data_IF_383931272607
#
_entry.id   IF_383931272607
#
_cell.length_a   1.000
_cell.length_b   1.000
_cell.length_c   1.000
_cell.angle_alpha   90.00
_cell.angle_beta   90.00
_cell.angle_gamma   90.00
#
_symmetry.space_group_name_H-M   'P 1'
#
loop_
_entity.id
_entity.type
_entity.pdbx_description
1 polymer ?
#
# COMPACT_ATOMS: atom_id res chain seq x y z
N UNK A 1 -20.90 -12.58 -19.31
CA UNK A 1 -20.37 -11.05 -19.07
C UNK A 1 -20.66 -9.80 -19.40
N UNK A 2 -21.04 -8.94 -19.37
CA UNK A 2 -21.95 -7.77 -19.84
C UNK A 2 -21.18 -7.11 -20.43
N UNK A 3 -21.06 -7.24 -21.91
CA UNK A 3 -20.36 -5.87 -22.71
C UNK A 3 -20.07 -4.64 -22.18
N UNK A 4 -21.13 -3.92 -21.79
CA UNK A 4 -21.56 -2.82 -21.27
C UNK A 4 -20.33 -2.50 -19.99
N UNK A 5 -20.09 -3.55 -18.77
CA UNK A 5 -19.30 -3.34 -18.04
C UNK A 5 -18.06 -3.37 -18.14
N UNK A 6 -17.52 -4.28 -19.30
CA UNK A 6 -15.95 -4.03 -20.22
C UNK A 6 -15.81 -2.74 -20.00
N UNK A 7 -16.78 -2.29 -21.16
CA UNK A 7 -16.65 -0.79 -21.87
C UNK A 7 -16.40 0.06 -20.75
N UNK A 8 -16.87 -0.05 -19.50
CA UNK A 8 -16.71 1.13 -18.46
C UNK A 8 -15.87 0.37 -17.74
N UNK A 9 -14.93 -0.73 -17.39
CA UNK A 9 -13.67 -0.84 -16.98
C UNK A 9 -12.70 0.05 -17.86
N UNK A 10 -12.94 -0.65 -19.11
CA UNK A 10 -11.98 -0.02 -20.03
C UNK A 10 -11.64 1.30 -19.51
N UNK A 11 -12.62 2.43 -20.08
CA UNK A 11 -13.04 3.53 -20.11
C UNK A 11 -11.91 4.15 -18.87
N UNK A 12 -12.65 3.56 -17.61
CA UNK A 12 -11.69 4.05 -16.29
C UNK A 12 -10.07 3.42 -16.50
N UNK A 13 -9.98 2.30 -16.26
CA UNK A 13 -8.66 1.99 -16.21
C UNK A 13 -7.56 1.80 -17.31
N UNK A 14 -7.84 2.55 -18.45
CA UNK A 14 -6.45 2.12 -19.28
C UNK A 14 -5.70 2.72 -19.60
N UNK A 15 -5.70 4.11 -18.53
CA UNK A 15 -4.52 4.90 -18.01
C UNK A 15 -3.32 4.15 -17.26
N UNK A 16 -4.18 3.59 -16.59
CA UNK A 16 -3.23 2.51 -15.04
C UNK A 16 -2.93 1.48 -15.82
N UNK A 17 -3.80 1.05 -16.72
CA UNK A 17 -3.34 -0.51 -17.15
C UNK A 17 -2.10 -0.25 -18.54
N UNK A 18 -1.69 0.76 -18.82
CA UNK A 18 -1.06 0.77 -20.17
C UNK A 18 0.00 0.93 -19.34
N UNK A 19 0.50 1.50 -18.12
CA UNK A 19 1.29 2.43 -16.94
C UNK A 19 2.08 0.86 -16.71
N UNK A 20 0.95 0.05 -15.93
CA UNK A 20 1.29 -1.13 -15.23
C UNK A 20 1.71 -2.41 -16.43
N UNK A 21 1.33 -2.06 -17.63
CA UNK A 21 2.15 -3.14 -18.76
C UNK A 21 2.67 -2.84 -19.17
N UNK A 22 3.36 -1.27 -19.16
CA UNK A 22 5.37 -0.95 -19.11
C UNK A 22 6.03 -1.18 -18.57
N UNK A 23 5.44 -0.78 -17.38
CA UNK A 23 6.71 -1.27 -15.85
C UNK A 23 6.88 -3.12 -16.46
N UNK A 24 5.34 -3.95 -16.17
CA UNK A 24 5.77 -5.16 -15.93
C UNK A 24 6.40 -5.91 -17.46
N UNK A 25 5.90 -5.19 -18.62
CA UNK A 25 7.19 -5.48 -20.00
C UNK A 25 8.81 -5.19 -19.77
N UNK A 26 8.77 -3.73 -18.92
CA UNK A 26 10.26 -3.43 -19.02
C UNK A 26 10.54 -4.92 -17.54
N UNK A 27 10.29 -5.25 -16.47
CA UNK A 27 10.99 -5.80 -15.87
C UNK A 27 10.71 -7.28 -16.24
N UNK A 28 9.96 -7.37 -17.36
CA UNK A 28 9.94 -8.83 -18.16
C UNK A 28 11.17 -9.42 -19.14
N UNK A 29 11.41 -8.43 -19.81
CA UNK A 29 12.92 -7.87 -20.21
C UNK A 29 14.27 -8.32 -19.53
N UNK A 30 13.78 -7.41 -17.90
CA UNK A 30 15.20 -7.73 -17.00
C UNK A 30 15.33 -8.75 -16.03
N UNK A 31 14.08 -9.21 -16.01
CA UNK A 31 14.11 -10.39 -14.71
C UNK A 31 13.48 -11.49 -15.20
N UNK A 32 12.27 -11.69 -15.77
CA UNK A 32 11.48 -12.59 -16.22
C UNK A 32 9.91 -12.78 -16.71
N UNK A 33 9.74 -13.73 -17.77
CA UNK A 33 8.63 -13.56 -18.12
C UNK A 33 7.39 -13.61 -17.17
N UNK A 34 7.45 -14.48 -16.31
CA UNK A 34 6.47 -14.46 -15.57
C UNK A 34 5.76 -13.23 -15.03
N UNK A 35 6.15 -12.11 -14.89
CA UNK A 35 5.70 -10.49 -14.85
C UNK A 35 4.57 -10.31 -15.51
N UNK A 36 4.29 -10.91 -17.21
CA UNK A 36 3.45 -10.33 -17.70
C UNK A 36 2.25 -11.27 -17.63
N UNK A 37 2.19 -12.62 -16.95
CA UNK A 37 1.39 -13.50 -16.37
C UNK A 37 0.84 -13.05 -15.54
N UNK A 38 1.76 -12.55 -13.99
CA UNK A 38 1.18 -11.70 -13.14
C UNK A 38 -0.34 -10.63 -13.59
N UNK A 39 0.75 -9.42 -14.64
CA UNK A 39 -0.24 -8.34 -15.06
C UNK A 39 -1.45 -9.02 -15.63
N UNK A 40 -1.54 -10.15 -16.49
CA UNK A 40 -2.97 -10.63 -16.69
C UNK A 40 -3.69 -11.38 -15.85
N UNK A 41 -3.33 -11.59 -14.64
CA UNK A 41 -3.77 -12.67 -13.64
C UNK A 41 -4.62 -10.80 -12.74
N UNK A 42 -3.55 -10.40 -12.74
CA UNK A 42 -4.20 -9.05 -11.39
C UNK A 42 -5.57 -7.99 -12.79
N UNK A 43 -5.12 -8.31 -13.97
CA UNK A 43 -6.24 -7.74 -14.48
C UNK A 43 -7.36 -8.53 -15.09
N UNK A 44 -7.49 -9.48 -14.85
CA UNK A 44 -8.62 -10.67 -14.53
C UNK A 44 -9.12 -10.30 -13.30
N UNK A 45 -8.53 -10.17 -12.28
CA UNK A 45 -9.42 -10.06 -10.68
C UNK A 45 -10.05 -8.54 -10.51
N UNK A 46 -9.01 -7.72 -11.33
CA UNK A 46 -9.33 -6.27 -11.15
C UNK A 46 -10.73 -5.87 -12.01
N UNK A 47 -10.77 -6.68 -13.04
CA UNK A 47 -12.20 -6.81 -14.08
C UNK A 47 -13.07 -7.00 -13.03
N UNK A 48 -13.17 -9.43 -12.30
CA UNK A 48 -14.52 -9.26 -11.69
C UNK A 48 -14.61 -8.16 -10.32
N UNK A 49 -13.50 -7.71 -9.81
CA UNK A 49 -13.85 -7.04 -8.55
C UNK A 49 -14.34 -5.10 -9.09
N UNK A 50 -14.39 -4.92 -10.31
CA UNK A 50 -14.74 -3.61 -10.67
C UNK A 50 -16.46 -3.29 -10.14
N UNK A 51 -17.30 -4.34 -10.55
CA UNK A 51 -18.73 -4.22 -10.45
C UNK A 51 -18.96 -3.57 -8.80
N UNK A 52 -18.35 -4.20 -8.18
CA UNK A 52 -18.40 -4.07 -6.21
C UNK A 52 -17.73 -2.64 -6.46
N UNK A 53 -17.21 -1.98 -6.94
CA UNK A 53 -16.24 -1.10 -6.90
C UNK A 53 -17.50 0.11 -7.32
N UNK A 54 -17.74 0.01 -8.09
CA UNK A 54 -18.61 0.96 -9.13
C UNK A 54 -20.46 1.19 -8.52
N UNK A 55 -20.46 -0.22 -7.48
CA UNK A 55 -21.94 0.15 -6.89
C UNK A 55 -21.66 0.63 -5.21
N UNK A 56 -19.89 0.53 -4.71
CA UNK A 56 -19.65 1.79 -3.87
C UNK A 56 -19.42 2.90 -3.99
N UNK A 57 -19.02 3.40 -5.34
CA UNK A 57 -19.16 4.51 -6.01
C UNK A 57 -19.81 5.25 -6.18
N UNK A 58 -21.24 4.48 -6.60
CA UNK A 58 -22.73 4.76 -6.98
C UNK A 58 -23.23 5.18 -5.35
N UNK A 59 -22.98 3.73 -4.21
CA UNK A 59 -23.48 4.11 -3.07
C UNK A 59 -23.08 5.58 -2.41
N UNK A 60 -22.06 6.10 -2.45
CA UNK A 60 -21.20 7.00 -1.82
C UNK A 60 -21.45 8.29 -2.34
N UNK A 61 -21.89 8.46 -4.06
CA UNK A 61 -22.20 9.30 -5.02
C UNK A 61 -23.48 10.03 -4.26
N UNK A 62 -24.40 8.66 -3.90
CA UNK A 62 -26.18 8.91 -3.49
C UNK A 62 -26.01 9.33 -1.76
N UNK A 63 -25.35 9.41 -1.14
CA UNK A 63 -24.59 10.08 -0.62
C UNK A 63 -24.29 11.77 0.10
N UNK A 64 -23.62 11.97 -1.38
CA UNK A 64 -23.03 13.63 -1.64
C UNK A 64 -21.76 13.21 -1.40
N UNK A 65 -20.94 12.09 -1.08
CA UNK A 65 -19.23 11.58 -0.52
C UNK A 65 -18.83 11.86 -1.76
N UNK A 66 -17.71 12.09 -2.01
CA UNK A 66 -16.98 11.69 -2.94
C UNK A 66 -15.68 10.85 -2.82
N UNK A 67 -15.07 10.14 -3.47
CA UNK A 67 -14.16 9.27 -3.16
C UNK A 67 -12.97 9.64 -1.86
N UNK A 68 -12.42 11.40 -2.19
CA UNK A 68 -11.66 11.83 -1.40
C UNK A 68 -12.21 11.60 0.24
N UNK A 69 -13.36 12.35 0.09
CA UNK A 69 -13.88 12.05 1.65
C UNK A 69 -13.95 10.90 1.90
N UNK A 70 -14.16 9.78 1.64
CA UNK A 70 -14.21 8.19 2.46
C UNK A 70 -12.96 7.75 2.63
N UNK A 71 -12.12 8.29 2.08
CA UNK A 71 -10.20 8.11 1.99
C UNK A 71 -10.25 8.66 3.52
N UNK A 72 -10.51 10.22 3.55
CA UNK A 72 -10.50 10.59 4.35
C UNK A 72 -11.23 10.62 5.65
N UNK A 73 -12.06 10.08 5.93
CA UNK A 73 -13.40 9.51 6.86
C UNK A 73 -12.55 8.28 7.37
N UNK A 74 -12.20 7.21 6.53
CA UNK A 74 -11.02 5.85 7.18
C UNK A 74 -9.93 6.06 7.27
N UNK A 75 -9.14 6.94 6.86
CA UNK A 75 -8.16 7.41 7.55
C UNK A 75 -8.18 8.16 9.07
N UNK A 76 -9.26 8.95 8.79
CA UNK A 76 -9.66 9.63 10.66
C UNK A 76 -10.01 8.14 11.27
N UNK A 77 -10.54 7.40 11.01
CA UNK A 77 -11.40 6.08 11.95
C UNK A 77 -9.95 5.39 12.09
N UNK A 78 -9.73 4.49 11.19
CA UNK A 78 -8.37 3.94 11.59
C UNK A 78 -7.19 4.62 11.99
N UNK A 79 -6.94 5.85 11.73
CA UNK A 79 -5.48 6.43 12.51
C UNK A 79 -5.88 6.77 13.82
N UNK A 80 -7.26 7.03 13.99
CA UNK A 80 -7.84 7.51 15.30
C UNK A 80 -7.47 6.33 16.43
N UNK A 81 -7.47 4.69 15.81
CA UNK A 81 -7.68 3.59 16.52
C UNK A 81 -6.52 3.58 16.20
N UNK A 82 -5.52 3.29 15.54
CA UNK A 82 -4.15 3.11 15.46
C UNK A 82 -3.57 4.18 16.48
N UNK A 83 -3.81 5.35 16.64
CA UNK A 83 -3.39 6.04 17.88
C UNK A 83 -3.51 5.54 18.87
N UNK A 84 -4.93 5.39 19.62
CA UNK A 84 -5.13 5.24 20.79
C UNK A 84 -4.13 3.74 21.13
N UNK A 85 -3.63 3.21 20.57
CA UNK A 85 -2.66 2.24 20.66
C UNK A 85 -1.06 2.35 21.16
N UNK A 86 -0.97 4.05 20.88
CA UNK A 86 0.54 4.62 21.13
C UNK A 86 1.60 4.41 20.41
N UNK A 87 2.46 5.10 20.79
CA UNK A 87 3.11 5.67 19.58
C UNK A 87 4.35 4.13 19.32
N UNK A 88 4.48 3.64 20.84
CA UNK A 88 5.35 2.67 20.76
C UNK A 88 5.11 1.45 20.31
N UNK A 89 3.88 1.23 20.16
CA UNK A 89 2.85 -0.04 19.62
C UNK A 89 3.18 -0.08 18.40
N UNK A 90 2.58 0.99 17.68
CA UNK A 90 2.67 0.79 16.40
C UNK A 90 3.84 1.27 15.76
N UNK A 91 5.60 2.11 16.82
CA UNK A 91 6.70 1.52 15.87
C UNK A 91 7.14 0.03 16.10
N UNK A 92 7.10 -0.14 17.20
CA UNK A 92 7.66 -1.86 17.42
C UNK A 92 7.08 -2.15 16.80
N UNK A 93 5.54 -2.96 17.32
CA UNK A 93 5.08 -4.02 16.49
C UNK A 93 4.63 -4.44 15.05
N UNK A 94 4.34 -2.71 14.62
CA UNK A 94 3.85 -2.73 13.35
C UNK A 94 5.06 -2.54 12.65
N UNK A 95 5.72 -1.48 12.62
CA UNK A 95 6.94 -0.90 12.27
C UNK A 95 8.25 -2.10 12.09
N UNK A 96 8.90 -2.39 13.55
CA UNK A 96 9.48 -3.47 13.78
C UNK A 96 9.83 -4.71 13.33
N UNK A 97 8.70 -5.50 14.58
CA UNK A 97 8.11 -6.85 13.96
C UNK A 97 8.10 -7.49 12.96
N UNK A 98 6.76 -6.85 11.95
CA UNK A 98 6.17 -6.96 11.04
C UNK A 98 7.21 -6.19 9.51
N UNK A 99 8.18 -5.43 9.38
CA UNK A 99 9.28 -5.08 8.28
C UNK A 99 10.20 -5.91 8.94
N UNK A 100 11.22 -6.42 9.81
CA UNK A 100 11.99 -7.14 10.13
C UNK A 100 11.66 -8.67 9.27
N UNK A 101 10.96 -9.16 9.75
CA UNK A 101 10.36 -10.30 9.19
C UNK A 101 10.02 -10.49 7.63
N UNK A 102 9.57 -9.31 6.74
CA UNK A 102 9.42 -9.12 5.82
C UNK A 102 10.35 -8.78 5.05
N UNK A 103 11.40 -8.13 5.99
CA UNK A 103 12.56 -7.64 4.96
C UNK A 103 13.84 -8.50 4.88
N UNK A 104 13.95 -9.55 6.27
CA UNK A 104 14.28 -10.81 6.06
C UNK A 104 14.11 -11.90 5.12
N UNK A 105 13.07 -12.06 5.07
CA UNK A 105 12.75 -12.74 3.88
C UNK A 105 12.88 -12.35 2.32
N UNK A 106 12.23 -11.20 2.56
CA UNK A 106 12.96 -10.34 1.11
C UNK A 106 14.39 -10.35 0.76
N UNK A 107 14.79 -9.74 1.67
CA UNK A 107 16.54 -9.62 1.44
C UNK A 107 16.88 -11.54 1.49
N UNK A 108 16.58 -12.70 1.77
CA UNK A 108 16.98 -14.25 1.41
C UNK A 108 16.58 -14.29 0.11
N UNK A 109 15.61 -13.99 -0.41
CA UNK A 109 15.13 -14.35 -1.63
C UNK A 109 15.87 -13.78 -2.84
N UNK A 110 15.68 -12.17 -2.56
CA UNK A 110 16.95 -11.59 -3.65
C UNK A 110 18.14 -12.04 -3.55
N UNK A 111 18.79 -12.17 -2.27
CA UNK A 111 20.34 -12.83 -2.32
C UNK A 111 20.31 -14.41 -2.41
N UNK A 112 18.87 -15.42 -2.60
CA UNK A 112 19.23 -16.49 -3.18
C UNK A 112 19.34 -16.54 -4.70
N UNK A 113 19.00 -15.10 -5.16
CA UNK A 113 18.32 -15.53 -6.94
C UNK A 113 19.42 -14.50 -7.55
N UNK A 114 19.92 -13.46 -6.79
CA UNK A 114 21.19 -12.61 -7.42
C UNK A 114 22.24 -13.12 -6.83
N UNK A 115 22.68 -14.09 -5.90
CA UNK A 115 23.76 -14.22 -5.49
C UNK A 115 24.12 -15.91 -4.72
N UNK A 116 23.00 -17.18 -5.95
CA UNK A 116 22.68 -18.33 -5.05
C UNK A 116 24.29 -19.16 -4.91
N UNK A 117 25.24 -18.64 -5.37
CA UNK A 117 26.44 -19.58 -5.30
C UNK A 117 26.98 -19.65 -3.24
N UNK A 118 26.64 -17.86 -2.93
CA UNK A 118 26.62 -17.58 -1.60
C UNK A 118 25.84 -18.00 -0.76
N UNK A 119 24.78 -17.98 -1.20
CA UNK A 119 23.27 -18.53 -0.71
C UNK A 119 23.46 -19.84 0.01
N UNK A 120 24.12 -20.58 -0.75
CA UNK A 120 24.00 -22.24 -0.85
C UNK A 120 25.45 -22.32 0.35
N UNK A 121 26.31 -21.96 0.01
CA UNK A 121 27.21 -21.73 1.06
C UNK A 121 27.09 -21.22 2.28
N UNK A 122 26.36 -19.73 2.69
CA UNK A 122 25.51 -19.85 4.09
C UNK A 122 24.50 -20.71 4.76
N UNK A 123 23.64 -21.20 3.92
CA UNK A 123 22.75 -22.50 4.18
C UNK A 123 23.58 -23.67 4.36
N UNK A 124 25.05 -23.87 4.16
CA UNK A 124 25.55 -25.39 4.43
C UNK A 124 26.29 -25.29 5.64
N UNK A 125 26.10 -24.43 6.34
CA UNK A 125 26.55 -24.28 7.90
C UNK A 125 25.50 -23.76 8.77
N UNK A 126 25.08 -24.14 9.69
CA UNK A 126 23.91 -23.58 10.95
C UNK A 126 23.85 -22.43 11.51
N UNK A 127 25.17 -22.22 12.01
CA UNK A 127 25.55 -20.75 12.54
C UNK A 127 25.53 -19.69 11.52
N UNK A 128 26.03 -19.83 10.25
CA UNK A 128 25.97 -18.66 9.67
C UNK A 128 24.84 -18.39 8.87
N UNK A 129 23.76 -19.65 8.58
CA UNK A 129 22.25 -19.23 8.31
C UNK A 129 21.72 -18.81 9.42
N UNK A 130 21.63 -18.70 10.89
CA UNK A 130 20.80 -18.34 11.61
C UNK A 130 21.56 -16.42 11.60
N UNK A 131 22.88 -16.26 11.81
CA UNK A 131 23.60 -15.01 11.68
C UNK A 131 23.23 -14.32 10.53
N UNK A 132 23.10 -14.52 9.62
CA UNK A 132 22.17 -13.96 8.10
C UNK A 132 21.02 -13.79 8.50
N UNK A 133 19.75 -14.29 8.73
CA UNK A 133 18.34 -14.56 9.32
C UNK A 133 18.04 -13.25 10.38
N UNK A 134 19.71 -13.67 11.90
CA UNK A 134 19.20 -12.39 12.79
C UNK A 134 19.98 -11.19 12.69
N UNK A 135 21.07 -11.02 11.50
CA UNK A 135 21.40 -9.28 11.45
C UNK A 135 20.25 -8.85 10.01
N UNK A 136 19.65 -9.84 9.41
CA UNK A 136 18.98 -9.40 8.51
C UNK A 136 17.47 -8.76 8.95
N UNK A 137 17.15 -9.46 10.20
CA UNK A 137 16.02 -9.35 10.97
C UNK A 137 16.11 -8.11 11.53
N UNK A 138 16.89 -8.05 12.42
CA UNK A 138 17.71 -6.65 13.36
C UNK A 138 17.31 -5.92 12.51
N UNK A 139 18.00 -5.83 11.46
CA UNK A 139 18.55 -4.59 10.05
C UNK A 139 17.05 -3.86 9.79
N UNK A 140 16.34 -5.16 9.66
CA UNK A 140 15.11 -5.00 9.14
C UNK A 140 14.12 -4.63 10.06
N UNK A 141 14.19 -4.55 11.66
CA UNK A 141 13.67 -3.77 12.74
C UNK A 141 14.20 -2.79 12.77
N UNK A 142 15.21 -2.06 13.40
CA UNK A 142 15.95 -0.67 13.12
C UNK A 142 15.45 0.47 12.11
N UNK A 143 14.77 -0.13 11.30
CA UNK A 143 14.58 0.38 9.65
C UNK A 143 13.18 0.75 9.59
N UNK A 144 12.66 -0.04 10.04
CA UNK A 144 10.98 -0.28 10.01
C UNK A 144 10.51 0.63 11.40
N UNK A 145 11.28 0.80 12.40
CA UNK A 145 10.93 1.37 13.64
C UNK A 145 11.22 3.54 13.55
N UNK A 146 12.60 3.32 12.31
CA UNK A 146 12.83 4.62 12.35
C UNK A 146 11.60 4.84 11.01
N UNK A 147 11.17 4.42 10.29
CA UNK A 147 10.19 4.32 8.98
C UNK A 147 9.14 4.82 9.75
N UNK A 148 8.67 4.05 10.53
CA UNK A 148 7.12 4.15 11.50
C UNK A 148 7.02 5.39 12.05
N UNK A 149 8.03 5.27 12.75
CA UNK A 149 8.34 7.05 13.46
C UNK A 149 8.24 8.06 12.81
N UNK A 150 8.61 8.02 11.83
CA UNK A 150 8.06 9.43 10.56
C UNK A 150 7.00 9.33 10.03
N UNK A 151 6.62 7.96 9.54
CA UNK A 151 5.17 7.88 9.18
C UNK A 151 3.93 8.37 10.37
N UNK A 152 4.18 8.30 11.01
CA UNK A 152 3.54 8.51 12.75
C UNK A 152 3.48 10.30 12.54
N UNK A 153 4.12 10.76 12.57
CA UNK A 153 4.27 12.42 12.44
C UNK A 153 3.41 12.80 11.37
N UNK A 154 4.05 12.05 9.74
CA UNK A 154 3.34 12.86 9.24
C UNK A 154 1.79 12.07 9.01
N UNK A 155 1.00 11.22 9.22
CA UNK A 155 -0.01 10.75 9.81
C UNK A 155 -0.64 11.43 11.29
N UNK A 156 -0.09 11.94 12.00
CA UNK A 156 -0.41 12.95 13.23
C UNK A 156 -0.91 14.80 12.23
N UNK A 157 -0.26 14.80 11.79
CA UNK A 157 -0.26 15.99 10.66
C UNK A 157 -1.12 15.90 10.13
N UNK A 158 -1.58 14.77 8.79
CA UNK A 158 -3.18 14.78 8.60
C UNK A 158 -3.88 14.66 9.15
N UNK A 159 -4.09 13.59 10.40
CA UNK A 159 -5.01 13.85 10.99
C UNK A 159 -5.80 15.14 11.49
N UNK A 160 -4.53 16.07 12.69
CA UNK A 160 -4.82 17.24 12.65
C UNK A 160 -5.58 18.35 11.71
N UNK A 161 -5.14 17.99 10.59
CA UNK A 161 -5.60 19.04 9.29
C UNK A 161 -7.40 18.09 9.15
N UNK A 162 -7.47 17.18 9.00
CA UNK A 162 -8.76 16.92 8.59
C UNK A 162 -9.95 16.96 10.03
N UNK A 163 -9.39 17.42 11.28
CA UNK A 163 -10.50 16.96 12.36
C UNK A 163 -9.88 18.11 13.24
N UNK A 164 -9.22 19.36 12.48
CA UNK A 164 -9.44 20.55 13.02
C UNK A 164 -10.11 21.17 12.47
N UNK A 165 -11.43 21.69 12.91
CA UNK A 165 -12.31 22.36 12.64
C UNK A 165 -11.87 24.27 11.99
N UNK A 166 -11.03 24.36 12.52
CA UNK A 166 -10.72 26.05 11.90
C UNK A 166 -9.28 25.45 10.70
N UNK A 167 -9.08 24.53 10.30
CA UNK A 167 -8.35 24.41 9.14
C UNK A 167 -9.05 25.14 7.69
N UNK A 168 -7.96 25.54 7.18
CA UNK A 168 -8.24 26.52 6.08
C UNK A 168 -9.31 25.63 4.93
N UNK A 169 -8.80 24.46 4.91
CA UNK A 169 -9.21 23.47 3.80
C UNK A 169 -10.89 23.26 4.04
N UNK A 170 -11.33 23.65 5.75
CA UNK A 170 -12.61 22.81 6.67
C UNK A 170 -13.53 24.53 6.05
N UNK A 171 -12.29 25.30 6.18
CA UNK A 171 -13.42 26.81 5.92
C UNK A 171 -13.73 27.06 4.31
N UNK A 172 -12.83 26.32 3.14
CA UNK A 172 -12.76 26.68 2.16
C UNK A 172 -13.74 25.64 1.45
N UNK A 173 -14.58 24.64 1.90
CA UNK A 173 -15.25 23.81 1.44
C UNK A 173 -16.65 23.87 2.36
N UNK A 174 -16.78 24.67 3.14
CA UNK A 174 -17.85 24.94 3.92
C UNK A 174 -18.73 26.30 3.28
N UNK A 175 -17.85 27.50 3.17
CA UNK A 175 -17.82 28.24 2.10
C UNK A 175 -18.82 28.28 0.55
N UNK A 176 -17.71 26.81 -0.26
CA UNK A 176 -18.20 26.53 -1.08
C UNK A 176 -19.76 25.78 -1.03
N UNK A 177 -20.64 25.28 -0.39
CA UNK A 177 -21.40 24.76 0.22
C UNK A 177 -22.40 25.64 0.21
N UNK A 178 -22.01 26.80 1.16
CA UNK A 178 -23.17 27.79 1.16
C UNK A 178 -23.19 28.61 0.61
N UNK A 179 -22.57 28.67 -0.70
CA UNK A 179 -22.46 30.08 -1.85
C UNK A 179 -23.68 29.12 -3.09
N UNK A 180 -23.91 27.84 -2.74
CA UNK A 180 -24.42 27.11 -3.46
C UNK A 180 -26.26 26.90 -2.93
N UNK A 181 -26.58 27.43 -2.28
CA UNK A 181 -27.76 27.39 -1.60
C UNK A 181 -28.54 28.95 -1.77
#
# INVERSE_FOLDING_TARGET
>A
MNLDLFKLFWRHAYKGLIIYFSISLLLSYFVAWYWIVIFLIDVIISLFRFPERLKQIKKLKAKGLTQQDIINIEFTKKWGETRSYGIWRYCIRDGGIITGAGFSLASSLVFAVCFSSLFWKILSEPGSMFAYIGYSYLSGIITGIILFRILWVFKEKRFARLTDPLSTDFISNKISFDDLI
#
